data_IF_245913798667
#
_entry.id   IF_245913798667
#
_cell.length_a   1.000
_cell.length_b   1.000
_cell.length_c   1.000
_cell.angle_alpha   90.00
_cell.angle_beta   90.00
_cell.angle_gamma   90.00
#
_symmetry.space_group_name_H-M   'P 1'
#
loop_
_entity.id
_entity.type
_entity.pdbx_description
1 polymer ?
#
# COMPACT_ATOMS: atom_id res chain seq x y z
N UNK A 1 55.66 18.92 4.59
CA UNK A 1 54.77 18.93 5.17
C UNK A 1 53.55 18.59 4.36
N UNK A 2 52.84 17.88 4.19
CA UNK A 2 51.89 17.12 3.46
C UNK A 2 50.77 17.13 3.62
N UNK A 3 50.14 17.87 3.33
CA UNK A 3 48.25 18.20 3.92
C UNK A 3 47.70 17.34 3.12
N UNK A 4 47.07 15.85 4.13
CA UNK A 4 46.03 15.23 3.05
C UNK A 4 44.78 16.10 3.48
N UNK A 5 44.10 16.15 2.64
CA UNK A 5 43.10 16.25 2.30
C UNK A 5 41.95 14.91 2.33
N UNK A 6 41.57 14.48 3.56
CA UNK A 6 40.35 13.50 2.98
C UNK A 6 39.29 14.04 2.98
N UNK A 7 39.06 14.26 1.45
CA UNK A 7 37.43 14.32 0.82
C UNK A 7 37.17 13.61 1.53
N UNK A 8 35.97 13.51 2.92
CA UNK A 8 34.55 13.15 2.91
C UNK A 8 33.69 12.97 2.00
N UNK A 9 33.35 12.05 0.91
CA UNK A 9 32.53 12.30 0.43
C UNK A 9 31.24 11.23 1.37
N UNK A 10 30.39 12.39 1.69
CA UNK A 10 29.04 12.11 2.06
C UNK A 10 28.40 11.87 0.91
N UNK A 11 28.35 10.20 0.82
CA UNK A 11 27.30 9.77 0.19
C UNK A 11 26.01 9.80 0.70
N UNK A 12 25.63 10.85 0.59
CA UNK A 12 23.87 10.87 0.93
C UNK A 12 23.41 9.78 0.17
N UNK A 13 22.56 8.95 0.94
CA UNK A 13 21.60 8.34 0.41
C UNK A 13 20.20 8.98 0.19
N UNK A 14 20.63 9.20 -0.87
CA UNK A 14 18.85 9.66 -1.17
C UNK A 14 18.20 8.63 -1.74
N UNK A 15 17.38 8.10 -0.16
CA UNK A 15 16.45 7.42 -0.20
C UNK A 15 15.52 8.01 -1.19
N UNK A 16 15.35 7.78 -2.30
CA UNK A 16 14.42 7.88 -3.07
C UNK A 16 12.51 7.00 -2.60
N UNK A 17 11.95 7.87 -1.92
CA UNK A 17 10.38 8.01 -1.53
C UNK A 17 10.09 6.28 -1.64
N UNK A 18 10.51 5.63 -0.40
CA UNK A 18 9.49 4.66 -0.01
C UNK A 18 8.70 5.93 1.06
N UNK A 19 7.28 5.96 0.18
CA UNK A 19 6.28 6.69 1.22
C UNK A 19 6.27 5.54 2.79
N UNK A 20 6.21 6.40 4.09
CA UNK A 20 5.76 5.47 5.04
C UNK A 20 4.26 5.04 5.28
N UNK A 21 3.92 4.20 6.63
CA UNK A 21 2.94 3.38 6.57
C UNK A 21 1.97 4.73 7.12
N UNK A 22 2.50 6.10 7.64
CA UNK A 22 1.79 7.32 7.78
C UNK A 22 0.96 8.03 6.84
N UNK A 23 2.11 7.69 5.83
CA UNK A 23 1.46 8.73 4.13
C UNK A 23 0.84 7.67 3.39
N UNK A 24 0.80 6.34 3.65
CA UNK A 24 -0.11 5.39 2.81
C UNK A 24 -1.09 5.36 3.64
N UNK A 25 -1.24 5.32 4.69
CA UNK A 25 -2.70 5.83 5.65
C UNK A 25 -3.65 7.07 4.95
N UNK A 26 -2.86 8.16 4.79
CA UNK A 26 -3.37 9.42 4.63
C UNK A 26 -3.58 9.43 3.19
N UNK A 27 -3.23 8.34 2.22
CA UNK A 27 -3.27 8.37 1.03
C UNK A 27 -4.72 7.68 0.94
N UNK A 28 -5.04 6.69 1.67
CA UNK A 28 -5.80 5.61 2.04
C UNK A 28 -7.06 6.44 2.26
N UNK A 29 -6.84 6.90 3.35
CA UNK A 29 -7.73 8.52 4.27
C UNK A 29 -8.67 9.08 3.32
N UNK A 30 -7.98 9.87 2.07
CA UNK A 30 -7.85 10.75 1.22
C UNK A 30 -8.63 10.36 -0.37
N UNK A 31 -8.23 9.08 -0.34
CA UNK A 31 -9.54 8.23 -1.37
C UNK A 31 -10.48 7.44 -0.67
N UNK A 32 -10.83 8.19 0.38
CA UNK A 32 -12.30 7.08 0.44
C UNK A 32 -12.23 5.52 0.87
N UNK A 33 -10.98 5.08 1.36
CA UNK A 33 -10.81 3.76 1.35
C UNK A 33 -11.45 3.32 2.95
N UNK A 34 -10.89 4.16 4.12
CA UNK A 34 -11.93 3.90 4.99
C UNK A 34 -12.81 4.42 5.36
N UNK A 35 -13.89 4.17 4.62
CA UNK A 35 -15.31 4.42 4.45
C UNK A 35 -15.52 2.76 4.79
N UNK A 36 -15.04 1.97 4.48
CA UNK A 36 -15.54 0.88 4.26
C UNK A 36 -14.35 -0.41 4.74
N UNK A 37 -13.27 0.06 5.10
CA UNK A 37 -12.44 -0.79 5.73
C UNK A 37 -11.60 -0.14 6.60
N UNK A 38 -11.19 -1.23 7.44
CA UNK A 38 -10.06 -0.70 8.91
C UNK A 38 -9.10 -1.95 8.52
N UNK A 39 -8.38 -1.49 9.67
CA UNK A 39 -7.18 -2.25 9.47
C UNK A 39 -7.06 -3.75 10.03
N UNK A 40 -7.98 -3.50 11.40
CA UNK A 40 -8.11 -4.76 12.35
C UNK A 40 -9.30 -5.34 11.86
N UNK A 41 -10.50 -5.11 11.52
CA UNK A 41 -12.03 -5.45 11.43
C UNK A 41 -12.62 -5.59 10.46
N UNK A 42 -13.64 -6.49 10.00
CA UNK A 42 -14.33 -6.43 8.67
C UNK A 42 -15.59 -5.16 9.16
N UNK A 43 -15.32 -4.26 8.51
CA UNK A 43 -16.60 -3.45 8.47
C UNK A 43 -17.61 -3.50 7.13
N UNK A 44 -17.40 -3.02 5.61
CA UNK A 44 -18.08 -3.16 4.76
C UNK A 44 -17.16 -3.84 3.64
N UNK A 45 -16.01 -3.25 3.97
CA UNK A 45 -15.02 -4.40 3.31
C UNK A 45 -14.35 -5.68 4.30
N UNK A 46 -13.24 -6.19 3.47
CA UNK A 46 -12.77 -7.04 5.00
C UNK A 46 -11.91 -5.76 5.60
N UNK A 47 -10.82 -6.38 6.67
CA UNK A 47 -10.31 -5.82 7.05
C UNK A 47 -8.78 -5.88 6.98
N UNK A 48 -7.95 -5.46 6.54
CA UNK A 48 -6.66 -4.58 5.93
C UNK A 48 -5.49 -6.12 6.24
N UNK A 49 -5.59 -6.37 7.59
CA UNK A 49 -4.91 -7.33 8.36
C UNK A 49 -5.32 -8.88 7.81
N UNK A 50 -7.02 -9.23 7.57
CA UNK A 50 -7.65 -10.35 7.00
C UNK A 50 -7.22 -10.69 5.36
N UNK A 51 -6.91 -9.12 5.04
CA UNK A 51 -6.26 -9.27 3.06
C UNK A 51 -4.67 -9.54 3.20
N UNK A 52 -3.91 -9.04 4.23
CA UNK A 52 -2.66 -9.61 4.38
C UNK A 52 -2.43 -11.06 4.68
N UNK A 53 -3.15 -11.70 5.17
CA UNK A 53 -3.00 -13.18 5.59
C UNK A 53 -3.45 -13.75 4.64
N UNK A 54 -5.01 -13.10 3.48
CA UNK A 54 -5.55 -14.56 2.74
C UNK A 54 -4.11 -14.38 1.39
N UNK A 55 -3.57 -13.41 1.53
CA UNK A 55 -2.36 -13.08 0.14
C UNK A 55 -1.12 -13.78 0.78
N UNK A 56 -0.67 -13.79 1.87
CA UNK A 56 0.66 -14.00 2.34
C UNK A 56 1.87 -14.51 1.45
N UNK A 57 1.28 -15.66 1.22
CA UNK A 57 1.67 -16.70 -0.06
C UNK A 57 1.97 -16.08 -1.61
N UNK A 58 0.83 -15.22 -1.70
CA UNK A 58 0.50 -15.26 -2.87
C UNK A 58 1.60 -13.90 -3.45
N UNK A 59 2.42 -14.30 -4.42
CA UNK A 59 3.50 -13.43 -4.92
C UNK A 59 3.28 -12.46 -5.81
N UNK A 60 2.26 -12.68 -6.61
CA UNK A 60 1.24 -11.86 -7.58
C UNK A 60 0.17 -11.41 -7.01
N UNK A 61 0.13 -10.94 -5.64
CA UNK A 61 -1.10 -10.35 -5.06
C UNK A 61 -1.34 -8.62 -5.00
N UNK A 62 0.26 -8.54 -4.76
CA UNK A 62 0.64 -6.87 -5.07
C UNK A 62 -0.34 -6.30 -6.20
N UNK A 63 0.01 -7.18 -7.62
CA UNK A 63 -0.54 -6.47 -8.80
C UNK A 63 -1.84 -6.75 -8.83
N UNK A 64 -2.42 -7.73 -8.21
CA UNK A 64 -3.88 -8.12 -8.37
C UNK A 64 -4.48 -7.09 -7.46
N UNK A 65 -4.19 -6.78 -6.25
CA UNK A 65 -5.23 -5.58 -5.43
C UNK A 65 -4.93 -4.63 -6.21
N UNK A 66 -3.82 -4.68 -6.76
CA UNK A 66 -3.60 -2.67 -7.52
C UNK A 66 -4.56 -2.63 -8.26
N UNK A 67 -5.15 -3.85 -9.10
CA UNK A 67 -6.22 -3.83 -10.24
C UNK A 67 -7.40 -3.70 -9.62
N UNK A 68 -7.64 -4.48 -8.38
CA UNK A 68 -8.86 -4.45 -7.67
C UNK A 68 -9.29 -3.10 -7.18
N UNK A 69 -8.35 -2.44 -6.64
CA UNK A 69 -8.12 -1.13 -5.90
C UNK A 69 -8.71 -0.08 -6.76
N UNK A 70 -7.82 0.01 -8.14
CA UNK A 70 -8.85 1.03 -9.16
C UNK A 70 -9.66 0.90 -10.08
N UNK A 71 -10.44 -0.94 -10.24
CA UNK A 71 -10.83 -0.97 -11.06
C UNK A 71 -12.66 -1.55 -10.55
N UNK A 72 -12.27 -1.90 -8.75
CA UNK A 72 -13.01 -2.06 -8.00
C UNK A 72 -13.55 -3.62 -8.65
N UNK A 73 -14.47 -4.44 -8.06
CA UNK A 73 -14.65 -5.91 -8.12
C UNK A 73 -15.62 -6.48 -6.76
N UNK A 74 -16.15 -7.51 -7.48
CA UNK A 74 -16.68 -8.49 -6.17
C UNK A 74 -16.47 -9.51 -6.26
N UNK A 75 -16.84 -10.63 -4.98
CA UNK A 75 -16.81 -12.20 -5.13
C UNK A 75 -15.68 -12.86 -4.23
N UNK A 76 -14.07 -11.80 -4.00
CA UNK A 76 -13.35 -12.79 -3.50
C UNK A 76 -13.51 -12.60 -1.81
N UNK A 77 -14.24 -11.43 -1.08
CA UNK A 77 -14.77 -11.27 -0.15
C UNK A 77 -16.36 -11.35 0.23
N UNK A 78 -17.41 -11.61 -0.54
CA UNK A 78 -18.81 -11.52 -0.74
C UNK A 78 -19.11 -10.97 -1.81
N UNK A 79 -20.72 -10.88 -1.68
CA UNK A 79 -21.54 -10.38 -3.20
C UNK A 79 -21.44 -8.68 -3.08
N UNK A 80 -20.77 -7.97 -2.04
CA UNK A 80 -20.61 -6.31 -1.97
C UNK A 80 -19.43 -5.91 -2.59
N UNK A 81 -20.05 -5.49 -3.86
CA UNK A 81 -19.17 -4.67 -4.53
C UNK A 81 -17.94 -3.93 -4.30
N UNK A 82 -16.51 -3.75 -4.44
CA UNK A 82 -16.38 -2.76 -4.31
C UNK A 82 -15.77 -1.76 -5.00
N UNK A 83 -16.32 -0.34 -4.89
CA UNK A 83 -16.37 0.51 -5.70
C UNK A 83 -15.15 0.91 -6.63
N UNK A 84 -15.31 1.16 -7.87
CA UNK A 84 -13.54 2.06 -8.49
C UNK A 84 -13.52 2.96 -7.75
N UNK A 85 -11.96 3.33 -7.38
CA UNK A 85 -11.30 4.03 -7.01
C UNK A 85 -10.74 5.31 -7.72
N UNK A 86 -10.91 6.44 -7.63
CA UNK A 86 -10.34 7.29 -8.16
C UNK A 86 -8.40 7.59 -7.83
N UNK A 87 -7.70 6.58 -8.33
CA UNK A 87 -6.54 6.17 -7.75
C UNK A 87 -5.64 6.50 -9.59
N UNK A 88 -4.24 6.55 -8.86
CA UNK A 88 -3.10 6.82 -10.23
C UNK A 88 -2.65 5.05 -9.94
N UNK A 89 -2.31 4.38 -10.45
CA UNK A 89 -1.86 3.10 -10.85
C UNK A 89 -0.77 2.77 -9.85
N UNK A 90 0.12 3.90 -9.71
CA UNK A 90 1.50 3.68 -8.97
C UNK A 90 0.70 4.06 -7.40
N UNK A 91 -0.53 4.58 -7.00
CA UNK A 91 -1.21 5.13 -6.03
C UNK A 91 -1.86 3.53 -5.58
N UNK A 92 -2.44 2.89 -6.47
CA UNK A 92 -2.95 1.65 -6.38
C UNK A 92 -1.85 0.51 -5.67
N UNK A 93 -0.86 0.59 -6.60
CA UNK A 93 0.23 -0.01 -6.24
C UNK A 93 0.78 -0.20 -4.94
N UNK A 94 1.05 1.13 -4.39
CA UNK A 94 1.20 1.73 -3.27
C UNK A 94 0.19 1.57 -1.85
N UNK A 95 -0.65 1.37 -2.46
CA UNK A 95 -1.69 0.81 -0.97
C UNK A 95 -1.72 -0.24 -1.39
N UNK A 96 -2.20 -1.32 -2.21
CA UNK A 96 -2.08 -2.64 -2.22
C UNK A 96 -0.59 -3.22 -1.22
N UNK A 97 1.19 -3.04 -1.58
CA UNK A 97 1.46 -3.05 -0.36
C UNK A 97 1.45 -2.47 0.55
N UNK A 98 0.87 -1.65 1.38
CA UNK A 98 0.57 -1.08 2.03
C UNK A 98 0.37 -2.12 2.98
N UNK A 99 -1.13 -2.60 2.12
CA UNK A 99 -2.08 -3.37 2.82
C UNK A 99 -1.21 -4.99 3.04
N UNK A 100 -0.82 -5.64 2.33
CA UNK A 100 0.24 -6.96 2.24
C UNK A 100 0.66 -6.82 3.30
N UNK A 101 1.56 -5.58 3.37
CA UNK A 101 2.43 -5.42 4.59
C UNK A 101 1.86 -5.64 6.13
N UNK A 102 0.61 -5.42 6.41
CA UNK A 102 0.04 -5.94 7.78
C UNK A 102 0.46 -7.41 8.46
N UNK A 103 0.09 -7.64 9.54
CA UNK A 103 0.65 -8.74 10.22
C UNK A 103 -0.80 -8.33 11.66
#
# INVERSE_FOLDING_TARGET
MKIILSALLAAGLATAGQASAADELALAKAKNCMTCHTVDKKLVGPGYKEVAAKYKDDKTATAKLAVKIKAGGKGAWGEIPMPPNNVTEDEAKRLAAWVLSMK
#
